data_IF_523451344427
#
_entry.id   IF_523451344427
#
_cell.length_a   1.000
_cell.length_b   1.000
_cell.length_c   1.000
_cell.angle_alpha   90.00
_cell.angle_beta   90.00
_cell.angle_gamma   90.00
#
_symmetry.space_group_name_H-M   'P 1'
#
loop_
_entity.id
_entity.type
_entity.pdbx_description
1 polymer ?
#
# COMPACT_ATOMS: atom_id res chain seq x y z
N UNK A 1 -11.39 5.70 -5.72
CA UNK A 1 -10.03 6.02 -4.92
C UNK A 1 -9.50 7.29 -5.04
N UNK A 2 -9.90 7.90 -6.34
CA UNK A 2 -9.38 9.09 -6.89
C UNK A 2 -10.25 10.32 -5.92
N UNK A 3 -11.30 10.11 -5.67
CA UNK A 3 -12.33 10.98 -4.84
C UNK A 3 -12.05 11.68 -3.82
N UNK A 4 -10.75 11.30 -2.62
CA UNK A 4 -10.52 12.08 -1.78
C UNK A 4 -9.39 13.06 -1.85
N UNK A 5 -9.49 13.37 -3.12
CA UNK A 5 -8.25 14.70 -3.41
C UNK A 5 -9.43 16.17 -3.35
N UNK A 6 -9.84 16.43 -2.13
CA UNK A 6 -10.26 17.98 -2.01
C UNK A 6 -9.69 18.89 -1.95
N UNK A 7 -9.71 20.00 -1.68
CA UNK A 7 -8.68 21.56 -2.08
C UNK A 7 -8.51 21.15 -0.64
N UNK A 8 -9.25 20.54 0.51
CA UNK A 8 -8.71 20.48 1.90
C UNK A 8 -8.10 19.72 2.48
N UNK A 9 -7.86 18.56 1.50
CA UNK A 9 -7.32 17.01 1.77
C UNK A 9 -5.77 17.34 0.80
N UNK A 10 -5.98 18.57 -0.22
CA UNK A 10 -4.45 18.78 -0.61
C UNK A 10 -3.99 19.86 -0.33
N UNK A 11 -4.25 20.74 0.62
CA UNK A 11 -3.86 21.51 1.27
C UNK A 11 -2.67 20.72 2.71
N UNK A 12 -3.45 19.86 3.05
CA UNK A 12 -2.83 18.57 4.18
C UNK A 12 -1.82 17.87 3.27
N UNK A 13 -1.57 18.03 2.18
CA UNK A 13 -0.69 16.61 1.30
C UNK A 13 0.74 17.26 1.50
N UNK A 14 1.99 16.23 1.58
CA UNK A 14 3.26 16.59 1.50
C UNK A 14 3.52 17.66 0.33
N UNK A 15 3.08 16.91 -0.47
CA UNK A 15 2.84 17.47 -2.19
C UNK A 15 1.67 17.35 -2.78
N UNK A 16 0.96 18.22 -2.72
CA UNK A 16 -0.42 18.06 -4.07
C UNK A 16 0.28 17.92 -5.55
N UNK A 17 -1.43 17.47 -6.01
CA UNK A 17 -0.62 16.59 -7.47
C UNK A 17 -0.50 17.93 -8.48
N UNK A 18 0.49 18.50 -8.99
CA UNK A 18 0.89 19.47 -9.99
C UNK A 18 0.18 19.60 -11.15
N UNK A 19 -0.25 18.54 -11.44
CA UNK A 19 -1.58 18.00 -12.85
C UNK A 19 -2.29 16.75 -12.66
N UNK A 20 -3.41 16.67 -12.91
CA UNK A 20 -4.37 15.48 -13.22
C UNK A 20 -4.59 15.29 -14.89
N UNK A 21 -4.22 14.04 -15.12
CA UNK A 21 -4.63 13.92 -16.39
C UNK A 21 -5.91 12.44 -16.44
N UNK A 22 -6.74 12.63 -17.02
CA UNK A 22 -8.23 11.84 -17.23
C UNK A 22 -7.93 10.49 -18.54
N UNK A 23 -7.29 9.94 -18.16
CA UNK A 23 -7.31 8.71 -19.26
C UNK A 23 -8.25 8.62 -19.74
N UNK A 24 -8.75 8.38 -20.98
CA UNK A 24 -9.64 8.12 -21.80
C UNK A 24 -9.72 6.64 -22.32
N UNK A 25 -11.05 6.10 -22.27
CA UNK A 25 -11.29 5.09 -22.33
C UNK A 25 -10.18 4.19 -23.91
N UNK A 26 -9.70 5.28 -25.21
CA UNK A 26 -9.11 4.34 -26.30
C UNK A 26 -7.31 5.01 -25.60
N UNK A 27 -7.13 5.69 -24.42
CA UNK A 27 -5.76 5.84 -24.11
C UNK A 27 -5.55 4.45 -23.27
N UNK A 28 -6.30 4.20 -22.43
CA UNK A 28 -6.02 3.31 -21.75
C UNK A 28 -6.35 1.65 -22.00
N UNK A 29 -6.93 2.02 -24.22
CA UNK A 29 -6.28 0.34 -25.05
C UNK A 29 -5.47 0.39 -25.45
N UNK A 30 -4.90 1.94 -25.40
CA UNK A 30 -3.52 1.98 -26.41
C UNK A 30 -2.57 1.58 -25.35
N UNK A 31 -2.52 1.45 -23.78
CA UNK A 31 -1.20 1.80 -23.34
C UNK A 31 -1.52 -0.17 -23.03
N UNK A 32 -2.29 -0.55 -22.82
CA UNK A 32 -2.73 -1.99 -22.96
C UNK A 32 -2.21 -2.81 -24.00
N UNK A 33 -2.32 -2.65 -24.96
CA UNK A 33 -1.62 -2.64 -26.36
C UNK A 33 -0.65 -2.81 -26.55
N UNK A 34 0.26 -1.57 -26.12
CA UNK A 34 1.25 -1.06 -26.27
C UNK A 34 2.33 -2.26 -25.26
N UNK A 35 1.86 -1.93 -23.74
CA UNK A 35 2.28 -3.04 -22.27
C UNK A 35 2.48 -4.45 -22.82
N UNK A 36 1.42 -5.34 -23.86
CA UNK A 36 1.15 -6.17 -24.05
C UNK A 36 2.06 -6.76 -25.47
N UNK A 37 2.43 -5.96 -26.02
CA UNK A 37 3.72 -6.20 -27.43
C UNK A 37 5.22 -5.78 -26.67
N UNK A 38 5.17 -5.30 -25.62
CA UNK A 38 6.50 -5.09 -25.04
C UNK A 38 7.22 -5.92 -23.92
N UNK A 39 5.72 -6.73 -23.44
CA UNK A 39 5.94 -7.83 -22.46
C UNK A 39 6.39 -7.25 -21.07
N UNK A 40 6.33 -6.00 -21.29
CA UNK A 40 7.00 -4.57 -19.45
C UNK A 40 8.05 -4.58 -20.01
N UNK A 41 8.59 -4.76 -20.81
CA UNK A 41 9.87 -4.25 -21.27
C UNK A 41 10.62 -2.77 -21.34
N UNK A 42 10.80 -2.26 -20.23
CA UNK A 42 11.68 -0.87 -20.21
C UNK A 42 12.30 -0.61 -21.39
N UNK A 43 13.75 -1.57 -21.71
CA UNK A 43 14.12 -0.90 -23.16
C UNK A 43 13.65 -1.01 -24.26
N UNK A 44 12.82 -1.86 -24.59
CA UNK A 44 11.61 -1.95 -25.85
C UNK A 44 10.83 -0.61 -25.38
N UNK A 45 10.10 -0.22 -24.49
CA UNK A 45 9.19 0.78 -24.17
C UNK A 45 9.80 2.37 -24.57
N UNK A 46 11.08 2.24 -24.45
CA UNK A 46 11.97 3.62 -24.67
C UNK A 46 12.14 3.72 -26.02
N UNK A 47 11.81 2.74 -26.74
CA UNK A 47 12.09 2.68 -28.10
C UNK A 47 10.98 3.08 -28.90
N UNK A 48 9.38 2.51 -28.64
CA UNK A 48 7.81 2.34 -28.53
C UNK A 48 7.98 3.87 -29.39
N UNK A 49 7.76 3.53 -30.79
CA UNK A 49 6.91 5.10 -31.78
C UNK A 49 5.92 5.00 -31.55
N UNK A 50 4.74 3.94 -30.96
CA UNK A 50 3.14 4.12 -30.94
C UNK A 50 3.69 4.93 -29.53
N UNK A 51 3.89 4.48 -28.49
CA UNK A 51 4.34 5.43 -27.23
C UNK A 51 4.45 6.91 -27.04
N UNK A 52 5.33 6.95 -28.68
CA UNK A 52 5.72 8.52 -28.84
C UNK A 52 5.08 9.36 -29.06
N UNK A 53 3.79 8.75 -30.03
CA UNK A 53 2.39 9.33 -30.61
C UNK A 53 2.03 9.49 -29.38
N UNK A 54 1.35 8.45 -28.44
CA UNK A 54 0.64 8.47 -28.10
C UNK A 54 0.82 9.84 -27.09
N UNK A 55 2.71 9.94 -26.27
CA UNK A 55 2.66 11.30 -25.50
C UNK A 55 2.44 12.27 -25.53
N UNK A 56 2.81 12.04 -27.27
CA UNK A 56 2.73 13.84 -27.46
C UNK A 56 1.07 14.27 -27.87
N UNK A 57 0.30 13.33 -27.88
CA UNK A 57 -0.92 13.38 -27.71
C UNK A 57 -1.69 13.85 -26.70
N UNK A 58 -1.08 12.85 -25.59
CA UNK A 58 -1.20 13.06 -23.90
C UNK A 58 -0.89 15.01 -23.32
N UNK A 59 0.50 15.17 -23.83
CA UNK A 59 1.16 16.44 -23.65
C UNK A 59 0.64 17.36 -23.77
N UNK A 60 -0.44 17.32 -24.90
CA UNK A 60 -1.37 18.67 -25.34
C UNK A 60 -2.06 18.64 -24.78
N UNK A 61 -2.64 18.20 -24.30
CA UNK A 61 -3.99 17.88 -23.14
C UNK A 61 -3.83 18.19 -21.71
N UNK A 62 -2.57 17.72 -21.59
CA UNK A 62 -2.26 17.68 -19.50
C UNK A 62 -1.75 19.13 -19.76
N UNK A 63 -2.18 20.17 -19.12
CA UNK A 63 -1.64 21.60 -18.51
C UNK A 63 -0.75 21.29 -17.50
N UNK A 64 0.33 21.66 -17.11
CA UNK A 64 1.22 21.83 -16.14
C UNK A 64 1.96 20.77 -16.02
N UNK A 65 2.31 19.91 -17.11
CA UNK A 65 3.47 19.10 -16.60
C UNK A 65 4.77 19.87 -17.56
N UNK A 66 4.86 20.72 -18.43
CA UNK A 66 5.36 21.44 -18.80
C UNK A 66 6.42 22.67 -17.55
N UNK A 67 5.78 23.00 -16.84
CA UNK A 67 6.25 23.68 -15.99
C UNK A 67 7.13 22.92 -15.14
N UNK A 68 7.78 22.13 -15.37
CA UNK A 68 8.57 20.81 -14.26
C UNK A 68 9.79 21.54 -13.31
N UNK A 69 8.74 20.87 -12.04
CA UNK A 69 10.18 21.30 -11.71
C UNK A 69 11.39 20.34 -11.39
N UNK A 70 13.02 21.04 -11.04
CA UNK A 70 13.92 20.28 -11.87
C UNK A 70 14.22 18.94 -11.01
N UNK A 71 13.66 18.62 -9.90
CA UNK A 71 13.35 17.18 -9.53
C UNK A 71 12.72 15.93 -10.41
N UNK A 72 12.10 16.60 -11.37
CA UNK A 72 11.07 15.80 -12.12
C UNK A 72 9.54 15.49 -11.64
N UNK A 73 8.59 14.13 -11.36
CA UNK A 73 7.20 14.10 -10.86
C UNK A 73 7.08 12.81 -10.16
N UNK A 74 6.58 12.73 -9.61
CA UNK A 74 6.22 11.13 -9.62
C UNK A 74 4.49 10.97 -9.65
N UNK A 75 4.50 9.76 -10.26
CA UNK A 75 3.28 9.44 -11.07
C UNK A 75 2.50 8.07 -10.46
N UNK A 76 1.04 8.30 -10.31
CA UNK A 76 0.55 6.99 -10.04
C UNK A 76 -0.93 7.12 -10.64
N UNK A 77 -1.77 5.95 -10.84
CA UNK A 77 -2.99 6.03 -10.83
C UNK A 77 -3.69 6.25 -9.63
N UNK A 78 -5.19 6.14 -9.71
CA UNK A 78 -6.27 6.30 -8.24
C UNK A 78 -5.65 4.83 -7.88
N UNK A 79 -5.34 4.07 -8.27
CA UNK A 79 -5.52 2.41 -7.36
C UNK A 79 -3.72 2.72 -6.70
N UNK A 80 -3.13 2.67 -8.01
CA UNK A 80 -0.87 2.69 -7.46
C UNK A 80 0.10 3.35 -8.20
N UNK A 81 0.69 3.02 -7.91
CA UNK A 81 2.12 3.84 -8.10
C UNK A 81 3.03 2.72 -8.58
N UNK A 82 3.68 2.72 -10.12
CA UNK A 82 4.36 1.81 -10.53
C UNK A 82 5.70 1.47 -9.74
N UNK A 83 5.72 0.65 -8.37
CA UNK A 83 6.48 0.84 -7.67
C UNK A 83 7.73 -0.35 -8.19
N UNK A 84 7.30 -1.10 -9.46
CA UNK A 84 7.74 -2.16 -9.88
C UNK A 84 7.93 -2.36 -10.72
N UNK A 85 8.24 -0.65 -10.88
CA UNK A 85 8.66 -0.18 -12.67
C UNK A 85 10.63 0.27 -12.17
N UNK A 86 10.97 0.55 -12.69
CA UNK A 86 12.73 0.86 -12.73
C UNK A 86 13.70 0.00 -11.38
N UNK A 87 13.48 -1.61 -11.56
CA UNK A 87 13.54 -1.71 -10.09
C UNK A 87 12.91 -1.63 -9.06
N UNK A 88 12.22 -1.15 -9.22
CA UNK A 88 11.54 -0.44 -7.54
C UNK A 88 12.44 0.98 -7.35
N UNK A 89 12.71 1.84 -7.98
CA UNK A 89 13.69 2.65 -7.64
C UNK A 89 12.93 4.10 -7.09
N UNK A 90 11.92 3.70 -8.05
CA UNK A 90 10.41 5.06 -7.60
C UNK A 90 11.25 6.74 -8.52
N UNK A 91 12.34 6.23 -9.53
CA UNK A 91 12.82 7.33 -10.14
C UNK A 91 12.05 8.43 -10.96
N UNK A 92 12.34 9.43 -10.72
CA UNK A 92 11.24 10.97 -11.13
C UNK A 92 11.33 10.82 -12.87
N UNK A 93 10.34 11.22 -13.43
CA UNK A 93 9.59 11.27 -14.41
C UNK A 93 9.54 13.03 -14.81
N UNK A 94 9.77 13.29 -16.20
CA UNK A 94 10.38 14.58 -16.79
C UNK A 94 9.64 14.61 -17.69
N UNK A 95 9.07 14.10 -18.56
CA UNK A 95 8.26 14.35 -19.91
C UNK A 95 6.56 13.22 -19.20
N UNK A 96 5.66 13.51 -20.16
CA UNK A 96 4.78 12.76 -20.66
C UNK A 96 5.29 11.10 -21.15
N UNK A 97 6.68 11.19 -22.19
CA UNK A 97 6.80 9.88 -22.89
C UNK A 97 7.24 9.18 -21.52
N UNK A 98 8.40 9.84 -20.61
CA UNK A 98 8.46 8.84 -19.20
C UNK A 98 7.60 8.43 -18.10
N UNK A 99 6.45 9.23 -18.30
CA UNK A 99 5.68 8.55 -17.34
C UNK A 99 4.80 7.39 -18.34
N UNK A 100 4.47 7.66 -19.72
CA UNK A 100 4.07 6.53 -20.25
C UNK A 100 4.56 5.19 -20.34
N UNK A 101 6.00 5.24 -20.74
CA UNK A 101 7.40 4.34 -20.44
C UNK A 101 7.20 3.43 -19.33
N UNK A 102 7.06 4.14 -17.82
CA UNK A 102 6.61 3.92 -16.39
C UNK A 102 5.74 2.81 -15.99
N UNK A 103 4.28 3.89 -16.86
CA UNK A 103 3.13 2.88 -16.47
C UNK A 103 2.97 1.57 -17.44
N UNK A 104 3.39 1.10 -18.80
CA UNK A 104 3.45 0.19 -19.24
C UNK A 104 4.22 -1.08 -19.24
N UNK A 105 5.68 -0.60 -18.11
CA UNK A 105 6.49 -1.53 -17.76
C UNK A 105 6.32 -1.65 -16.67
N UNK A 106 5.00 -1.24 -15.91
CA UNK A 106 4.32 -1.99 -14.19
C UNK A 106 3.20 -2.85 -14.52
N UNK A 107 3.95 -4.10 -13.96
CA UNK A 107 2.46 -5.25 -13.71
C UNK A 107 1.39 -4.41 -13.06
N UNK A 108 1.54 -3.85 -11.71
CA UNK A 108 0.93 -3.51 -10.90
C UNK A 108 -0.16 -2.26 -11.49
N UNK A 109 0.37 -1.32 -12.57
CA UNK A 109 -0.76 -0.27 -13.17
C UNK A 109 -0.99 -1.09 -14.29
N UNK A 110 -0.96 -2.13 -15.14
CA UNK A 110 -1.59 -2.79 -16.08
C UNK A 110 -2.32 -3.53 -15.61
N UNK A 111 -2.40 -3.70 -14.77
CA UNK A 111 -3.59 -4.75 -14.01
C UNK A 111 -4.41 -3.58 -13.71
N UNK A 112 -3.96 -2.60 -12.69
CA UNK A 112 -5.28 -1.47 -12.61
C UNK A 112 -5.57 -1.04 -14.01
N UNK A 113 -5.29 -0.47 -15.17
CA UNK A 113 -5.47 0.07 -16.28
C UNK A 113 -6.50 -1.42 -17.36
N UNK A 114 -6.18 -2.61 -16.76
CA UNK A 114 -7.29 -3.35 -17.03
C UNK A 114 -8.71 -3.28 -16.16
N UNK A 115 -8.59 -3.18 -15.27
CA UNK A 115 -9.54 -3.10 -14.63
C UNK A 115 -10.46 -1.85 -14.93
N UNK A 116 -9.79 -0.55 -14.79
CA UNK A 116 -10.31 0.44 -15.67
C UNK A 116 -11.14 0.21 -17.16
N UNK A 117 -10.37 -0.28 -17.66
CA UNK A 117 -10.71 -1.06 -18.99
C UNK A 117 -12.16 -1.78 -18.97
N UNK A 118 -12.25 -2.53 -18.31
CA UNK A 118 -13.54 -3.10 -17.90
C UNK A 118 -14.59 -2.08 -17.43
N UNK A 119 -14.60 -1.53 -16.81
CA UNK A 119 -15.64 -0.34 -15.72
C UNK A 119 -15.81 0.56 -17.31
N UNK A 120 -15.11 0.84 -17.75
CA UNK A 120 -15.79 1.79 -19.49
C UNK A 120 -16.25 0.87 -20.41
N UNK A 121 -16.56 -0.23 -20.19
CA UNK A 121 -17.34 -1.47 -20.90
C UNK A 121 -18.93 -1.84 -20.20
N UNK A 122 -18.62 -1.90 -18.89
CA UNK A 122 -19.87 -1.49 -18.20
C UNK A 122 -20.62 -0.61 -18.00
N UNK A 123 -20.34 0.84 -18.62
CA UNK A 123 -21.09 2.17 -18.87
C UNK A 123 -21.00 2.65 -17.30
N UNK A 124 -20.26 2.65 -16.18
CA UNK A 124 -19.67 3.21 -15.01
C UNK A 124 -20.23 4.14 -14.91
N UNK A 125 -20.66 5.30 -14.84
CA UNK A 125 -21.28 6.27 -14.28
C UNK A 125 -19.85 7.11 -14.38
N UNK A 126 -19.19 6.90 -13.38
CA UNK A 126 -17.93 7.24 -13.12
C UNK A 126 -16.65 6.86 -12.94
N UNK A 127 -16.27 6.30 -14.13
CA UNK A 127 -14.44 5.20 -13.55
C UNK A 127 -13.61 6.42 -13.15
N UNK A 128 -12.52 5.23 -12.51
CA UNK A 128 -11.44 6.50 -11.95
C UNK A 128 -10.32 5.98 -12.55
N UNK A 129 -10.61 6.79 -13.42
CA UNK A 129 -9.34 7.43 -14.71
C UNK A 129 -7.95 8.34 -14.41
N UNK A 130 -8.20 8.92 -13.63
CA UNK A 130 -6.98 9.77 -12.89
C UNK A 130 -5.88 9.17 -12.79
N UNK A 131 -5.02 9.77 -13.45
CA UNK A 131 -3.41 9.55 -13.43
C UNK A 131 -2.90 10.87 -12.83
N UNK A 132 -2.17 10.90 -11.73
CA UNK A 132 -1.87 11.92 -10.85
C UNK A 132 -0.36 12.75 -11.11
N UNK A 133 0.03 13.48 -10.77
CA UNK A 133 1.42 13.43 -11.21
C UNK A 133 2.07 14.60 -10.14
N UNK A 134 2.81 14.24 -9.39
CA UNK A 134 3.15 14.97 -8.05
C UNK A 134 4.49 15.37 -7.99
N UNK A 135 4.82 16.61 -7.62
CA UNK A 135 5.85 17.22 -8.03
C UNK A 135 7.18 15.93 -6.93
N UNK A 136 8.09 15.69 -7.67
CA UNK A 136 9.07 14.82 -6.89
C UNK A 136 9.79 15.52 -5.96
N UNK A 137 9.85 15.14 -4.57
CA UNK A 137 10.58 14.99 -3.33
C UNK A 137 11.72 14.32 -3.31
N UNK A 138 12.74 15.28 -3.47
CA UNK A 138 14.58 14.80 -3.49
C UNK A 138 14.94 14.68 -1.77
N UNK A 139 14.37 15.22 -0.94
CA UNK A 139 14.83 15.42 0.46
C UNK A 139 14.12 14.67 1.35
N UNK A 140 12.98 13.83 0.43
CA UNK A 140 12.34 12.58 1.44
C UNK A 140 12.80 11.82 1.93
N UNK A 141 13.15 12.44 3.64
CA UNK A 141 13.39 11.21 4.65
C UNK A 141 12.40 10.27 4.68
N UNK A 142 13.02 8.84 4.48
CA UNK A 142 11.97 7.83 4.48
C UNK A 142 11.87 7.15 5.91
N UNK A 143 12.71 7.29 6.38
CA UNK A 143 12.34 7.37 8.00
C UNK A 143 11.08 8.22 9.18
N UNK A 144 11.09 9.37 8.14
CA UNK A 144 9.86 10.05 8.86
C UNK A 144 8.88 10.09 7.79
N UNK A 145 8.66 8.55 7.10
CA UNK A 145 6.93 8.01 6.68
C UNK A 145 6.70 7.34 7.74
N UNK A 146 5.74 7.45 8.23
CA UNK A 146 4.70 6.81 9.00
C UNK A 146 3.50 6.37 8.76
N UNK A 147 2.82 5.18 8.76
CA UNK A 147 1.43 4.51 9.04
C UNK A 147 0.23 4.92 9.97
N UNK A 148 -0.48 5.44 9.51
CA UNK A 148 -1.84 6.23 10.96
C UNK A 148 -2.97 4.61 9.75
N UNK A 149 -3.55 4.24 11.27
CA UNK A 149 -4.50 3.00 11.06
C UNK A 149 -5.69 3.95 11.40
N UNK A 150 -7.09 3.84 10.53
CA UNK A 150 -8.08 4.57 10.93
C UNK A 150 -8.91 3.30 11.07
N UNK A 151 -9.52 3.35 11.97
CA UNK A 151 -11.11 2.87 12.33
C UNK A 151 -11.97 3.79 12.93
N UNK A 152 -12.68 3.55 11.98
CA UNK A 152 -14.12 4.24 12.37
C UNK A 152 -14.17 6.01 13.26
N UNK A 153 -13.27 6.49 11.93
CA UNK A 153 -12.76 7.71 12.02
C UNK A 153 -12.43 8.29 13.36
N UNK A 154 -11.21 7.20 13.75
CA UNK A 154 -10.36 6.86 14.94
C UNK A 154 -9.19 6.37 14.78
N UNK A 155 -7.65 7.24 14.32
CA UNK A 155 -6.44 6.93 14.74
C UNK A 155 -6.43 5.67 15.47
N UNK A 156 -6.42 4.82 15.34
CA UNK A 156 -6.28 3.58 16.52
C UNK A 156 -4.92 2.87 16.66
N UNK A 157 -3.75 3.07 15.47
CA UNK A 157 -2.44 2.78 15.66
C UNK A 157 -1.44 3.49 14.76
N UNK A 158 -0.36 3.78 14.93
CA UNK A 158 0.43 4.31 14.41
C UNK A 158 2.14 3.18 13.79
N UNK A 159 2.66 3.13 12.42
CA UNK A 159 3.73 2.42 12.47
C UNK A 159 4.69 2.93 11.88
N UNK A 160 5.78 2.78 12.08
CA UNK A 160 7.32 3.26 11.15
C UNK A 160 6.67 2.58 9.95
N UNK A 161 6.91 3.48 8.54
CA UNK A 161 6.73 2.58 7.51
C UNK A 161 7.85 2.21 7.01
N UNK A 162 9.08 2.63 7.30
CA UNK A 162 10.57 1.70 6.82
C UNK A 162 11.15 0.57 8.17
N UNK A 163 10.39 -0.11 8.64
CA UNK A 163 10.52 -0.66 9.73
C UNK A 163 11.53 -2.10 9.13
N UNK A 164 12.60 -2.04 8.58
CA UNK A 164 13.28 -2.65 8.35
C UNK A 164 14.94 -1.88 8.49
N UNK A 165 14.64 -0.51 9.01
CA UNK A 165 15.45 -0.04 9.41
C UNK A 165 15.77 0.67 10.48
N UNK A 166 16.51 0.55 11.79
CA UNK A 166 16.61 1.37 12.96
C UNK A 166 15.97 2.44 13.18
N UNK A 167 14.86 3.13 13.98
CA UNK A 167 14.68 4.33 13.73
C UNK A 167 16.18 5.37 14.48
N UNK A 168 15.84 6.76 13.88
CA UNK A 168 16.71 7.91 14.75
C UNK A 168 16.90 7.42 16.17
N UNK A 169 18.34 7.61 16.29
CA UNK A 169 18.39 7.63 17.58
C UNK A 169 17.94 8.76 18.66
N UNK A 170 17.29 9.19 19.74
CA UNK A 170 17.03 10.60 20.37
C UNK A 170 15.42 10.72 19.77
N UNK A 171 14.81 9.35 19.56
CA UNK A 171 12.97 9.90 19.90
C UNK A 171 12.96 9.88 21.07
N UNK A 172 11.63 11.01 21.38
CA UNK A 172 11.09 10.85 22.81
C UNK A 172 9.77 10.44 22.76
N UNK A 173 9.13 9.75 23.61
CA UNK A 173 7.66 10.00 24.07
C UNK A 173 7.16 11.16 24.38
N UNK A 174 7.75 12.18 24.17
CA UNK A 174 7.15 13.44 23.48
C UNK A 174 6.91 14.05 22.48
N UNK A 175 8.10 13.75 21.63
CA UNK A 175 7.84 13.28 20.35
C UNK A 175 6.98 12.81 19.74
N UNK A 176 6.77 11.61 20.21
CA UNK A 176 5.67 10.68 19.49
C UNK A 176 4.47 10.79 20.05
N UNK A 177 4.36 11.53 21.32
CA UNK A 177 3.04 12.38 21.61
C UNK A 177 2.48 13.03 20.71
N UNK A 178 3.52 14.23 20.62
CA UNK A 178 3.14 15.04 19.32
C UNK A 178 2.97 14.51 17.94
N UNK A 179 3.46 13.69 17.29
CA UNK A 179 2.87 13.07 16.50
C UNK A 179 1.82 12.27 16.25
N UNK A 180 1.71 11.50 17.45
CA UNK A 180 -0.13 11.85 17.75
C UNK A 180 -1.01 12.09 17.71
N UNK A 181 -0.88 13.44 18.02
CA UNK A 181 -1.57 14.71 18.45
C UNK A 181 -1.53 15.41 16.77
N UNK A 182 -0.46 15.77 16.16
CA UNK A 182 -0.22 15.78 14.74
C UNK A 182 -1.64 15.43 14.14
N UNK A 183 -0.79 13.64 13.98
CA UNK A 183 -1.77 13.00 12.76
C UNK A 183 -3.62 12.96 13.21
N UNK A 184 -3.62 12.92 14.80
CA UNK A 184 -5.68 13.16 14.91
C UNK A 184 -5.94 14.64 14.52
N UNK A 185 -5.02 15.24 14.44
CA UNK A 185 -5.28 16.54 13.74
C UNK A 185 -5.38 16.84 11.84
N UNK A 186 -4.58 16.48 11.54
CA UNK A 186 -4.75 15.65 10.09
C UNK A 186 -5.82 15.25 10.24
N UNK A 187 -6.06 14.07 10.12
CA UNK A 187 -7.49 12.95 10.17
C UNK A 187 -8.41 14.08 10.28
N UNK A 188 -8.65 15.15 11.70
CA UNK A 188 -9.86 16.04 12.00
C UNK A 188 -10.07 17.13 10.79
N UNK A 189 -9.25 17.43 10.17
CA UNK A 189 -9.24 18.13 8.81
C UNK A 189 -9.54 17.14 8.01
N UNK A 190 -9.37 16.64 7.21
CA UNK A 190 -9.59 16.02 5.97
C UNK A 190 -10.84 14.69 6.29
N UNK A 191 -11.46 14.01 7.52
CA UNK A 191 -12.45 13.33 7.44
C UNK A 191 -13.30 13.87 7.27
N UNK A 192 -14.07 14.82 7.24
CA UNK A 192 -15.41 15.04 7.26
C UNK A 192 -15.77 15.38 5.47
N UNK A 193 -14.63 14.99 4.44
CA UNK A 193 -14.41 14.93 3.10
C UNK A 193 -14.42 13.68 2.51
N UNK A 194 -14.29 12.92 3.51
CA UNK A 194 -14.09 11.35 3.11
C UNK A 194 -15.66 10.71 3.10
N UNK A 195 -15.94 10.08 2.48
CA UNK A 195 -16.99 8.85 2.12
C UNK A 195 -16.83 7.61 3.03
N UNK A 196 -15.23 7.02 3.79
CA UNK A 196 -15.05 6.20 4.54
C UNK A 196 -14.54 6.73 5.74
N UNK A 197 -14.68 6.09 7.34
CA UNK A 197 -14.09 5.77 8.05
C UNK A 197 -13.38 5.15 8.55
N UNK A 198 -12.91 4.16 7.97
CA UNK A 198 -11.55 3.27 8.10
C UNK A 198 -10.77 3.13 6.74
N UNK A 199 -9.91 3.53 7.26
CA UNK A 199 -8.60 3.92 6.31
C UNK A 199 -6.90 3.53 6.73
N UNK A 200 -6.18 3.72 5.40
CA UNK A 200 -4.88 3.50 6.31
C UNK A 200 -4.02 4.61 5.36
N UNK A 201 -3.70 5.72 6.48
CA UNK A 201 -3.28 7.21 5.77
C UNK A 201 -1.40 7.07 6.32
N UNK A 202 -0.83 6.78 5.00
CA UNK A 202 1.03 7.12 4.87
C UNK A 202 0.64 8.57 4.81
N UNK A 203 1.91 9.12 5.88
CA UNK A 203 2.04 10.09 6.22
C UNK A 203 3.65 10.94 6.57
N UNK A 204 3.71 11.75 6.44
CA UNK A 204 5.49 12.38 6.25
C UNK A 204 5.35 13.12 8.26
N UNK A 205 6.67 12.68 8.57
CA UNK A 205 6.96 13.73 9.87
C UNK A 205 8.28 13.63 10.22
N UNK A 206 9.06 14.69 10.33
CA UNK A 206 10.10 14.89 10.63
C UNK A 206 10.32 14.92 12.10
N UNK A 207 9.96 13.44 13.39
CA UNK A 207 9.72 13.78 14.91
C UNK A 207 10.87 14.23 15.12
N UNK A 208 12.22 14.40 14.40
CA UNK A 208 13.23 15.26 15.27
C UNK A 208 13.07 16.74 15.62
N UNK A 209 12.73 17.20 14.20
CA UNK A 209 12.03 18.70 14.38
C UNK A 209 11.01 18.73 15.33
N UNK A 210 11.63 20.24 16.71
CA UNK A 210 10.43 20.11 17.14
C UNK A 210 9.12 21.26 17.34
N UNK A 211 9.27 21.26 15.63
CA UNK A 211 8.43 22.60 14.98
C UNK A 211 7.72 21.50 13.96
N UNK A 212 8.01 19.95 13.63
CA UNK A 212 7.66 19.91 12.90
C UNK A 212 5.87 19.28 12.57
N UNK A 213 5.04 18.96 11.10
CA UNK A 213 3.96 19.02 11.26
C UNK A 213 3.92 17.82 10.26
N UNK A 214 2.83 17.25 11.29
CA UNK A 214 2.60 15.51 9.77
C UNK A 214 1.52 15.98 8.49
N UNK A 215 1.91 15.53 7.42
CA UNK A 215 1.48 16.02 6.01
C UNK A 215 0.91 14.83 5.48
N UNK A 216 0.03 14.15 4.82
CA UNK A 216 -0.42 13.45 4.00
C UNK A 216 0.26 13.23 2.74
N UNK A 217 0.59 11.80 2.93
CA UNK A 217 0.80 11.12 1.55
C UNK A 217 0.53 10.31 0.37
N UNK A 218 -0.25 9.56 1.34
CA UNK A 218 -1.47 8.64 0.50
C UNK A 218 -2.77 8.38 1.15
N UNK A 219 -3.51 8.15 0.86
CA UNK A 219 -4.84 7.36 1.59
C UNK A 219 -4.88 5.95 0.67
N UNK A 220 -4.71 4.48 1.45
CA UNK A 220 -4.71 3.13 1.26
C UNK A 220 -6.14 2.75 1.84
N UNK A 221 -6.58 1.60 1.35
CA UNK A 221 -7.51 1.47 2.15
C UNK A 221 -7.48 0.49 3.28
N UNK A 222 -8.63 -0.25 3.95
CA UNK A 222 -8.22 -0.67 5.38
C UNK A 222 -8.49 -1.99 5.15
N UNK A 223 -7.40 -2.80 5.97
CA UNK A 223 -7.78 -4.09 6.08
C UNK A 223 -6.63 -5.34 5.73
N UNK A 224 -6.50 -6.18 6.15
CA UNK A 224 -5.96 -7.69 5.31
C UNK A 224 -6.73 -7.95 4.22
N UNK A 225 -7.78 -7.87 3.63
CA UNK A 225 -8.22 -8.27 2.58
C UNK A 225 -7.87 -7.07 1.12
N UNK A 226 -7.42 -5.83 1.86
CA UNK A 226 -6.72 -5.13 0.89
C UNK A 226 -5.05 -5.12 0.47
N UNK A 227 -4.94 -4.45 -0.37
CA UNK A 227 -3.36 -4.32 -0.82
C UNK A 227 -2.85 -3.71 0.36
N UNK A 228 -2.88 -3.03 1.22
CA UNK A 228 -2.43 -2.45 2.41
C UNK A 228 -1.55 -2.79 3.39
N UNK A 229 -0.15 -3.32 3.50
CA UNK A 229 0.97 -4.01 4.17
C UNK A 229 0.52 -3.26 5.68
N UNK A 230 0.91 -3.99 6.39
CA UNK A 230 0.65 -4.04 7.81
C UNK A 230 1.88 -3.14 8.78
N UNK A 231 2.89 -3.48 8.20
CA UNK A 231 4.40 -2.94 8.48
C UNK A 231 4.48 -3.37 9.76
N UNK A 232 4.63 -2.59 11.22
CA UNK A 232 4.91 -3.12 12.07
C UNK A 232 4.01 -3.42 12.95
N UNK A 233 2.26 -3.62 12.36
CA UNK A 233 1.55 -4.70 12.94
C UNK A 233 1.25 -5.48 12.22
N UNK A 234 0.26 -6.88 12.88
CA UNK A 234 -0.45 -7.91 12.56
C UNK A 234 -1.90 -7.85 11.85
N UNK A 235 -2.17 -7.42 10.92
CA UNK A 235 -3.79 -7.34 10.92
C UNK A 235 -4.45 -8.64 11.57
N UNK A 236 -3.99 -9.49 11.88
CA UNK A 236 -4.64 -10.54 12.22
C UNK A 236 -4.29 -10.79 13.91
N UNK A 237 -3.20 -10.70 14.28
CA UNK A 237 -2.30 -10.78 15.83
C UNK A 237 -2.90 -9.34 16.50
N UNK A 238 -2.81 -8.27 16.22
CA UNK A 238 -2.94 -6.91 16.32
C UNK A 238 -4.49 -6.34 15.76
N UNK A 239 -5.35 -7.47 16.05
CA UNK A 239 -6.82 -7.12 15.56
C UNK A 239 -7.75 -6.05 16.97
N UNK A 240 -7.09 -7.04 17.56
CA UNK A 240 -7.72 -6.28 19.21
C UNK A 240 -7.22 -4.38 19.19
N UNK A 241 -6.07 -4.20 18.50
CA UNK A 241 -5.38 -2.65 18.63
C UNK A 241 -5.91 -2.07 17.36
N UNK A 242 -5.80 -3.20 16.44
CA UNK A 242 -6.56 -2.32 14.89
C UNK A 242 -7.48 -2.39 14.91
N UNK A 243 -8.62 -3.05 15.19
CA UNK A 243 -10.05 -3.50 15.01
C UNK A 243 -10.95 -3.49 16.48
N UNK A 244 -10.47 -2.31 17.40
CA UNK A 244 -11.08 -2.67 18.98
C UNK A 244 -12.26 -2.54 18.82
N UNK A 245 -13.21 -2.94 19.47
CA UNK A 245 -14.44 -3.61 19.73
C UNK A 245 -15.10 -1.87 20.43
N UNK A 246 -14.41 -1.84 21.08
CA UNK A 246 -14.61 -0.09 21.92
C UNK A 246 -13.51 0.79 21.89
N UNK A 247 -13.54 2.07 21.63
CA UNK A 247 -12.24 2.97 20.97
C UNK A 247 -12.12 3.90 22.76
N UNK A 248 -10.97 3.42 22.95
CA UNK A 248 -10.82 3.81 24.40
C UNK A 248 -9.52 5.08 24.46
N UNK A 249 -9.57 5.83 23.37
CA UNK A 249 -8.61 6.76 23.08
C UNK A 249 -7.75 6.56 23.06
N UNK A 250 -6.66 5.89 22.95
CA UNK A 250 -5.64 5.19 22.70
C UNK A 250 -5.33 4.79 21.24
N UNK A 251 -3.61 5.73 21.21
CA UNK A 251 -3.37 5.32 19.80
C UNK A 251 -1.97 4.61 19.91
N UNK A 252 -1.74 3.57 19.63
CA UNK A 252 -0.59 2.37 19.82
C UNK A 252 0.63 3.23 18.39
N UNK A 253 1.42 2.78 19.25
CA UNK A 253 2.54 3.13 18.37
C UNK A 253 3.55 2.38 18.21
N UNK A 254 4.12 2.22 17.13
CA UNK A 254 5.24 1.26 16.74
C UNK A 254 6.11 1.75 16.29
N UNK A 255 7.59 1.68 16.67
CA UNK A 255 9.03 2.08 15.83
C UNK A 255 9.69 1.12 16.23
N UNK A 256 10.73 0.24 14.97
CA UNK A 256 11.68 0.05 15.24
C UNK A 256 13.27 0.56 16.80
N UNK A 257 13.35 0.59 17.28
CA UNK A 257 14.24 0.66 18.16
C UNK A 257 15.33 0.86 17.44
N UNK A 258 16.02 2.38 18.23
CA UNK A 258 17.30 2.54 17.69
C UNK A 258 18.45 1.57 17.73
N UNK A 259 19.08 1.62 17.30
CA UNK A 259 20.40 0.77 17.08
C UNK A 259 21.20 0.16 16.22
N UNK A 260 22.30 -0.67 15.94
CA UNK A 260 23.16 -0.86 15.13
C UNK A 260 22.68 -2.20 14.66
N UNK A 261 21.08 -2.22 14.24
CA UNK A 261 20.58 -3.57 13.79
C UNK A 261 21.08 -3.44 12.82
N UNK A 262 21.34 -4.42 11.57
CA UNK A 262 22.04 -5.00 10.96
C UNK A 262 20.71 -4.73 9.52
N UNK A 263 20.49 -3.29 8.85
CA UNK A 263 20.04 -2.45 7.86
C UNK A 263 19.48 -4.60 7.35
N UNK A 264 18.56 -4.30 7.27
CA UNK A 264 18.13 -5.29 6.01
C UNK A 264 17.88 -4.87 4.87
N UNK A 265 18.79 -5.77 3.62
CA UNK A 265 18.44 -5.71 2.53
C UNK A 265 17.18 -5.58 1.95
N UNK A 266 16.53 -4.85 0.56
CA UNK A 266 15.05 -4.90 0.69
C UNK A 266 14.65 -6.04 0.03
N UNK A 267 15.83 -6.94 -0.63
CA UNK A 267 15.41 -8.29 -0.83
C UNK A 267 14.92 -9.13 0.48
N UNK A 268 16.36 -9.14 1.56
CA UNK A 268 15.73 -9.85 2.76
C UNK A 268 14.36 -9.46 3.61
N UNK A 269 14.07 -8.08 3.18
CA UNK A 269 12.69 -7.45 3.69
C UNK A 269 11.52 -8.26 2.97
N UNK A 270 11.77 -8.09 1.73
CA UNK A 270 10.65 -8.66 0.77
C UNK A 270 10.50 -10.49 1.19
N UNK A 271 11.52 -10.89 1.08
CA UNK A 271 11.51 -12.48 1.61
C UNK A 271 10.38 -12.82 2.68
N UNK A 272 11.29 -12.23 3.99
CA UNK A 272 10.20 -11.77 5.17
C UNK A 272 9.31 -11.63 5.35
N UNK A 273 8.54 -10.67 4.35
CA UNK A 273 7.22 -10.40 4.02
C UNK A 273 6.32 -10.96 2.75
N UNK A 274 6.95 -12.08 2.39
CA UNK A 274 6.50 -13.01 1.24
C UNK A 274 6.44 -14.32 1.49
N UNK A 275 7.74 -14.95 2.13
CA UNK A 275 7.83 -16.23 1.95
C UNK A 275 7.17 -17.18 3.11
N UNK A 276 6.35 -16.34 4.06
CA UNK A 276 5.16 -16.97 4.86
C UNK A 276 5.49 -16.60 6.09
N UNK A 277 4.36 -15.64 6.15
CA UNK A 277 3.51 -14.72 7.05
C UNK A 277 3.98 -15.29 8.72
N UNK A 278 4.43 -16.45 9.09
CA UNK A 278 4.18 -17.53 10.05
C UNK A 278 5.11 -17.89 10.90
N UNK A 279 5.79 -19.18 9.37
CA UNK A 279 7.18 -19.94 9.59
C UNK A 279 8.31 -19.39 9.90
N UNK A 280 7.87 -18.73 8.45
CA UNK A 280 9.48 -18.15 7.84
C UNK A 280 9.86 -16.60 9.28
N UNK A 281 8.85 -16.45 9.76
CA UNK A 281 9.15 -14.84 10.39
C UNK A 281 10.03 -15.54 11.78
N UNK A 282 9.32 -16.40 12.64
CA UNK A 282 9.81 -16.83 13.29
C UNK A 282 11.32 -17.77 13.00
N UNK A 283 11.47 -18.48 12.33
CA UNK A 283 12.55 -18.81 11.85
C UNK A 283 13.96 -17.95 11.97
N UNK A 284 13.73 -16.68 10.76
CA UNK A 284 14.43 -15.50 10.88
C UNK A 284 14.37 -14.84 12.09
N UNK A 285 14.00 -15.11 12.92
CA UNK A 285 13.73 -14.19 14.18
C UNK A 285 14.76 -15.21 15.35
N UNK A 286 14.71 -16.74 15.11
CA UNK A 286 15.25 -17.30 16.19
C UNK A 286 16.36 -17.68 15.29
N UNK A 287 16.76 -17.79 13.92
CA UNK A 287 18.30 -17.43 13.72
C UNK A 287 19.25 -16.36 13.79
N UNK A 288 18.37 -15.12 14.40
CA UNK A 288 19.39 -13.78 14.58
C UNK A 288 19.35 -13.89 16.05
N UNK A 289 18.76 -14.71 17.43
CA UNK A 289 18.89 -14.67 18.26
C UNK A 289 17.57 -13.83 19.31
N UNK A 290 16.84 -13.24 18.52
CA UNK A 290 15.61 -12.50 19.10
C UNK A 290 14.48 -13.34 19.23
N UNK A 291 14.57 -13.46 20.47
CA UNK A 291 13.34 -14.70 21.40
C UNK A 291 12.13 -13.99 21.12
N UNK A 292 11.06 -13.92 20.66
CA UNK A 292 9.50 -13.97 20.85
C UNK A 292 9.44 -14.90 21.18
N UNK A 293 8.92 -14.51 22.39
CA UNK A 293 8.55 -16.11 23.78
C UNK A 293 7.24 -15.37 23.49
N UNK A 294 6.32 -16.31 22.60
CA UNK A 294 4.86 -16.83 23.12
C UNK A 294 5.45 -18.03 23.54
N UNK A 295 5.16 -18.01 25.13
CA UNK A 295 5.35 -19.79 25.41
C UNK A 295 4.78 -20.45 25.11
N UNK A 296 5.20 -21.93 24.83
CA UNK A 296 4.80 -22.65 23.70
C UNK A 296 2.74 -23.19 24.07
N UNK A 297 2.81 -22.83 25.54
CA UNK A 297 1.21 -23.29 25.76
C UNK A 297 0.59 -21.96 25.33
N UNK A 298 0.95 -20.06 24.90
CA UNK A 298 0.59 -19.32 23.96
C UNK A 298 0.59 -19.49 22.77
N UNK A 299 1.27 -20.24 22.26
CA UNK A 299 1.56 -21.08 20.99
C UNK A 299 0.05 -21.56 20.49
N UNK A 300 0.34 -22.64 21.71
CA UNK A 300 -0.66 -23.71 21.61
C UNK A 300 -2.34 -23.13 21.27
N UNK A 301 -2.16 -22.71 22.41
CA UNK A 301 -3.65 -21.90 22.79
C UNK A 301 -3.97 -21.08 21.09
N UNK A 302 -3.20 -20.00 21.08
CA UNK A 302 -3.25 -19.70 19.79
C UNK A 302 -3.82 -20.22 18.41
N UNK A 303 -2.91 -21.62 18.31
CA UNK A 303 -3.28 -22.30 17.16
C UNK A 303 -4.28 -23.41 17.30
N UNK A 304 -4.89 -23.60 18.49
CA UNK A 304 -6.04 -24.47 18.64
C UNK A 304 -7.24 -22.58 18.66
N UNK A 305 -6.97 -21.80 18.83
CA UNK A 305 -8.24 -20.69 18.54
C UNK A 305 -8.88 -21.13 17.47
N UNK A 306 -10.44 -20.76 17.66
CA UNK A 306 -11.19 -21.26 16.61
C UNK A 306 -11.76 -19.77 15.16
N UNK A 307 -11.30 -20.49 14.46
CA UNK A 307 -11.16 -19.65 13.03
C UNK A 307 -12.93 -20.19 12.72
N UNK A 308 -13.63 -19.37 12.22
CA UNK A 308 -15.05 -19.66 11.68
C UNK A 308 -15.03 -19.73 10.06
N UNK A 309 -15.03 -21.45 9.73
CA UNK A 309 -15.02 -21.85 8.40
C UNK A 309 -16.62 -21.65 7.75
N UNK A 310 -16.46 -21.24 6.76
CA UNK A 310 -17.94 -21.08 6.23
C UNK A 310 -18.76 -21.97 5.84
N UNK A 311 -17.96 -23.27 6.19
CA UNK A 311 -19.58 -24.54 5.38
C UNK A 311 -19.76 -25.59 6.33
N UNK A 312 -19.23 -25.69 8.18
CA UNK A 312 -18.96 -26.94 8.83
C UNK A 312 -18.87 -26.60 10.30
N UNK A 313 -18.32 -25.47 10.77
CA UNK A 313 -18.20 -25.34 11.85
C UNK A 313 -16.95 -24.65 12.20
N UNK A 314 -16.62 -23.92 13.59
CA UNK A 314 -15.28 -23.59 13.83
C UNK A 314 -14.03 -24.62 13.52
N UNK A 315 -13.14 -24.05 12.39
CA UNK A 315 -11.92 -25.06 12.28
C UNK A 315 -10.50 -24.57 13.06
N UNK A 316 -9.83 -24.80 13.54
CA UNK A 316 -8.41 -24.48 14.27
C UNK A 316 -7.19 -23.64 13.02
N UNK A 317 -6.48 -22.94 13.44
CA UNK A 317 -5.88 -22.22 12.34
C UNK A 317 -4.61 -23.55 12.66
N UNK A 318 -4.59 -24.03 13.43
CA UNK A 318 -3.61 -25.44 13.79
C UNK A 318 -4.50 -26.96 11.67
N UNK A 319 -5.58 -26.43 11.91
CA UNK A 319 -6.28 -27.20 10.80
C UNK A 319 -6.06 -26.86 9.80
N UNK A 320 -6.24 -25.13 9.28
CA UNK A 320 -6.11 -24.56 8.23
C UNK A 320 -4.74 -25.02 7.65
N UNK A 321 -3.65 -24.67 8.34
CA UNK A 321 -2.58 -24.93 7.95
C UNK A 321 -1.89 -26.59 7.47
N UNK A 322 -2.88 -27.23 8.04
CA UNK A 322 -2.69 -28.89 7.59
C UNK A 322 -3.41 -29.33 6.44
N UNK A 323 -4.40 -28.65 5.70
CA UNK A 323 -5.50 -28.18 4.77
C UNK A 323 -4.67 -28.22 3.60
N UNK A 324 -3.31 -26.82 3.83
CA UNK A 324 -2.77 -25.98 3.53
C UNK A 324 -1.64 -27.16 2.75
N UNK A 325 -1.13 -27.73 3.73
CA UNK A 325 0.19 -28.84 3.45
C UNK A 325 -0.33 -29.59 2.65
N UNK A 326 -1.37 -30.51 3.23
CA UNK A 326 -1.91 -31.89 2.94
C UNK A 326 -1.95 -31.70 0.90
N UNK A 327 -2.10 -30.09 0.94
CA UNK A 327 -2.10 -29.83 -0.47
C UNK A 327 -1.11 -29.87 -1.32
N UNK A 328 -0.20 -29.75 -0.91
CA UNK A 328 1.08 -29.47 -1.62
C UNK A 328 1.80 -30.68 -1.67
N UNK A 329 1.00 -32.29 -1.19
CA UNK A 329 2.12 -33.43 -1.45
C UNK A 329 1.32 -34.22 -2.18
N UNK A 330 0.43 -34.31 -2.82
CA UNK A 330 -0.28 -34.65 -4.10
C UNK A 330 -1.65 -34.94 -4.57
N UNK A 331 -1.85 -34.37 -5.90
CA UNK A 331 -2.79 -34.68 -6.15
C UNK A 331 -2.72 -33.44 -7.31
N UNK A 332 -2.43 -33.64 -8.67
CA UNK A 332 -2.99 -32.69 -9.75
C UNK A 332 -4.64 -32.67 -9.98
N UNK A 333 -5.07 -31.60 -11.04
CA UNK A 333 -4.55 -30.07 -11.45
C UNK A 333 -5.35 -29.29 -10.82
N UNK A 334 -4.34 -28.12 -10.35
CA UNK A 334 -5.03 -26.81 -9.92
C UNK A 334 -6.15 -26.13 -8.83
N UNK A 335 -5.92 -26.61 -7.53
CA UNK A 335 -6.46 -25.71 -7.06
C UNK A 335 -5.07 -24.29 -7.22
N UNK A 336 -6.04 -23.37 -7.67
CA UNK A 336 -4.97 -21.69 -7.94
C UNK A 336 -5.12 -21.52 -7.03
N UNK A 337 -4.23 -20.49 -6.18
CA UNK A 337 -5.08 -19.54 -4.87
C UNK A 337 -5.62 -18.68 -4.69
N UNK A 338 -6.50 -19.00 -6.27
CA UNK A 338 -7.90 -17.86 -6.10
C UNK A 338 -9.22 -18.90 -5.16
N UNK A 339 -8.80 -20.51 -5.43
CA UNK A 339 -9.33 -21.84 -5.40
C UNK A 339 -9.53 -22.22 -3.87
N UNK A 340 -8.79 -21.30 -3.18
CA UNK A 340 -8.55 -21.38 -1.48
C UNK A 340 -9.92 -21.41 -1.06
N UNK A 341 -10.13 -21.67 -0.03
CA UNK A 341 -11.92 -21.60 0.54
C UNK A 341 -11.73 -20.10 0.83
N UNK A 342 -10.73 -19.44 2.05
CA UNK A 342 -10.69 -18.39 2.00
C UNK A 342 -10.94 -17.43 1.13
N UNK A 343 -10.07 -17.67 0.02
CA UNK A 343 -10.71 -16.59 -1.24
C UNK A 343 -11.53 -16.60 -1.86
N UNK A 344 -12.51 -17.90 -1.89
CA UNK A 344 -13.78 -17.56 -2.15
C UNK A 344 -14.89 -17.45 -0.88
N UNK A 345 -14.15 -17.39 0.38
CA UNK A 345 -15.19 -16.74 1.20
C UNK A 345 -15.09 -15.18 1.07
N UNK A 346 -14.09 -14.40 1.24
CA UNK A 346 -13.60 -13.07 0.73
C UNK A 346 -14.48 -12.69 -1.17
N UNK A 347 -14.68 -13.45 -1.63
CA UNK A 347 -15.11 -12.97 -3.06
C UNK A 347 -16.69 -13.31 -2.51
N UNK A 348 -17.09 -14.23 -1.73
CA UNK A 348 -18.95 -14.20 -1.47
C UNK A 348 -19.09 -12.99 -0.79
N UNK A 349 -18.83 -12.88 0.41
CA UNK A 349 -18.73 -11.65 1.16
C UNK A 349 -18.93 -10.05 0.54
N UNK A 350 -17.72 -10.11 -0.77
CA UNK A 350 -18.26 -9.10 -1.98
C UNK A 350 -19.44 -9.17 -2.51
N UNK A 351 -19.91 -10.14 -3.04
CA UNK A 351 -20.80 -10.75 -3.76
C UNK A 351 -22.69 -10.52 -3.19
N UNK A 352 -22.40 -10.63 -1.46
CA UNK A 352 -23.58 -10.41 -1.06
C UNK A 352 -23.39 -8.76 -0.25
N UNK A 353 -22.89 -7.76 -0.66
CA UNK A 353 -22.75 -6.30 -0.27
C UNK A 353 -23.22 -5.74 -1.13
N UNK A 354 -23.22 -5.90 -2.61
CA UNK A 354 -23.71 -5.73 -3.42
C UNK A 354 -25.50 -5.75 -3.25
#
# INVERSE_FOLDING_TARGET
>A
MGRWLTPRTQECMLNPPAAIHYLSKDEVRKLLEIAAELKYSMLEAEKSDDLSKLSAEMEKRTEGLQTGTPAGHFIRTSHCSPKDADGGNLQPVNSMRETLTKLVSSKRIVQALLGLYYQFNQDAEYPDNQLYVFPYFTHLDRLSEWRCYVKESHIVAISQSRFYQPNYAGITDKMLSKLVFQAHRLWSRIAPDLDFKSCILDVYAEVLDPDFEVKLIEINPWGAHSGSGSLLFHWLDDASILDPEQYDRTTVVRLVEPGVAKVLSRDEAFHIGRSGIIEDELRCLQERGLKWVLEDDKHAEFMGLPVQDGQSGFTTRKDGLEIFRKGEEGMGPSMKPRDHPRFLKLKKAYQAER
#
